data_IF_791519544797
#
_entry.id   IF_791519544797
#
_cell.length_a   1.000
_cell.length_b   1.000
_cell.length_c   1.000
_cell.angle_alpha   90.00
_cell.angle_beta   90.00
_cell.angle_gamma   90.00
#
_symmetry.space_group_name_H-M   'P 1'
#
loop_
_entity.id
_entity.type
_entity.pdbx_description
1 polymer ?
#
# COMPACT_ATOMS: atom_id res chain seq x y z
N UNK A 1 11.67 15.38 19.30
CA UNK A 1 10.85 14.74 18.27
C UNK A 1 10.84 13.85 17.32
N UNK A 2 12.42 14.10 16.37
CA UNK A 2 13.05 13.39 15.79
C UNK A 2 13.46 11.88 16.56
N UNK A 3 13.98 11.60 17.77
CA UNK A 3 14.57 10.25 17.84
C UNK A 3 13.29 9.78 18.68
N UNK A 4 12.05 9.79 18.81
CA UNK A 4 10.68 9.15 19.25
C UNK A 4 10.24 8.56 18.09
N UNK A 5 10.05 9.31 16.53
CA UNK A 5 9.54 8.77 15.44
C UNK A 5 10.77 7.80 14.85
N UNK A 6 12.12 7.63 15.08
CA UNK A 6 12.64 6.91 14.43
C UNK A 6 13.28 5.74 15.54
N UNK A 7 12.67 5.83 16.90
CA UNK A 7 12.25 4.47 17.94
C UNK A 7 11.41 4.36 17.71
N UNK A 8 10.12 4.23 17.22
CA UNK A 8 8.82 4.17 17.24
C UNK A 8 8.56 3.11 15.96
N UNK A 9 9.39 4.02 14.48
CA UNK A 9 9.62 3.27 13.41
C UNK A 9 10.13 1.71 13.33
N UNK A 10 11.50 2.22 14.32
CA UNK A 10 12.62 0.96 14.33
C UNK A 10 11.34 -0.56 14.91
N UNK A 11 10.19 -0.09 15.62
CA UNK A 11 9.35 -1.28 15.98
C UNK A 11 8.62 -1.72 14.48
N UNK A 12 8.68 -1.24 13.31
CA UNK A 12 7.63 -1.98 12.30
C UNK A 12 8.51 -3.00 11.72
N UNK A 13 7.05 -4.07 11.55
CA UNK A 13 7.27 -5.18 10.86
C UNK A 13 8.56 -4.90 9.40
N UNK A 14 9.22 -5.51 9.31
CA UNK A 14 10.00 -6.12 7.97
C UNK A 14 9.11 -6.91 7.26
N UNK A 15 9.02 -6.62 5.50
CA UNK A 15 8.23 -7.05 4.33
C UNK A 15 7.93 -8.89 4.97
N UNK A 16 9.38 -9.24 5.37
CA UNK A 16 8.81 -10.65 5.18
C UNK A 16 8.14 -11.21 6.67
N UNK A 17 8.47 -10.93 7.73
CA UNK A 17 7.67 -10.50 9.09
C UNK A 17 6.04 -10.32 8.68
N UNK A 18 5.81 -9.01 8.50
CA UNK A 18 4.36 -8.50 8.03
C UNK A 18 3.72 -10.03 7.06
N UNK A 19 4.47 -10.19 6.28
CA UNK A 19 4.13 -11.26 5.41
C UNK A 19 3.79 -12.53 5.89
N UNK A 20 4.85 -13.06 6.92
CA UNK A 20 4.32 -14.42 7.81
C UNK A 20 2.99 -13.84 8.84
N UNK A 21 2.69 -12.69 9.44
CA UNK A 21 1.72 -12.20 10.44
C UNK A 21 0.38 -12.21 9.01
N UNK A 22 0.56 -11.61 7.87
CA UNK A 22 -0.89 -12.20 6.61
C UNK A 22 -1.19 -13.33 6.16
N UNK A 23 -0.28 -14.14 6.63
CA UNK A 23 -0.40 -15.56 6.17
C UNK A 23 -1.82 -16.60 7.15
N UNK A 24 -2.00 -15.79 8.39
CA UNK A 24 -2.93 -16.22 9.36
C UNK A 24 -3.87 -15.22 8.99
N UNK A 25 -3.99 -14.33 7.92
CA UNK A 25 -5.33 -13.87 7.25
C UNK A 25 -6.31 -14.92 6.43
N UNK A 26 -7.16 -14.66 5.96
CA UNK A 26 -8.04 -15.48 4.94
C UNK A 26 -7.78 -14.43 3.50
N UNK A 27 -7.49 -13.34 3.56
CA UNK A 27 -7.08 -12.66 2.48
C UNK A 27 -6.31 -11.27 3.00
N UNK A 28 -5.41 -10.58 2.29
CA UNK A 28 -4.88 -9.20 2.44
C UNK A 28 -5.22 -8.20 1.08
N UNK A 29 -5.79 -7.19 1.21
CA UNK A 29 -5.27 -5.93 0.33
C UNK A 29 -4.26 -5.31 0.12
N UNK A 30 -3.83 -5.71 -1.29
CA UNK A 30 -2.63 -4.81 -1.94
C UNK A 30 -2.78 -3.35 -2.49
N UNK A 31 -2.65 -2.22 -1.59
CA UNK A 31 -2.88 -0.84 -2.53
C UNK A 31 -2.02 -0.15 -2.36
N UNK A 32 -1.87 0.73 -3.37
CA UNK A 32 -0.59 1.80 -3.38
C UNK A 32 -1.43 3.22 -3.35
N UNK A 33 -0.45 3.90 -2.65
CA UNK A 33 -1.33 5.70 -2.08
C UNK A 33 -0.01 6.39 -2.15
N UNK A 34 0.00 7.50 -2.88
CA UNK A 34 0.64 8.54 -2.96
C UNK A 34 0.63 10.01 -1.93
N UNK A 35 1.17 10.16 -0.97
CA UNK A 35 1.21 11.00 0.23
C UNK A 35 2.35 12.59 -0.21
N UNK A 36 0.96 13.33 -0.60
CA UNK A 36 1.89 14.70 -1.15
C UNK A 36 3.42 15.17 -0.34
N UNK A 37 4.39 15.79 -1.13
CA UNK A 37 5.33 16.30 -0.35
C UNK A 37 5.40 17.80 -1.65
N UNK A 38 6.08 18.80 -0.30
CA UNK A 38 6.44 20.16 -0.95
C UNK A 38 7.34 20.06 -2.35
N UNK A 39 7.77 20.96 -3.35
CA UNK A 39 8.34 20.88 -4.38
C UNK A 39 10.06 20.63 -4.08
N UNK A 40 10.87 19.54 -4.58
CA UNK A 40 12.26 19.80 -4.13
C UNK A 40 12.97 20.54 -5.51
N UNK A 41 14.11 20.99 -4.89
CA UNK A 41 14.99 21.19 -6.06
C UNK A 41 14.99 20.49 -7.25
N UNK A 42 15.39 19.31 -6.85
CA UNK A 42 15.71 18.08 -8.09
C UNK A 42 13.87 16.97 -7.92
N UNK A 43 13.16 17.71 -8.30
CA UNK A 43 11.65 17.40 -8.73
C UNK A 43 11.39 16.23 -9.36
N UNK A 44 11.77 16.17 -10.45
CA UNK A 44 11.79 15.11 -11.23
C UNK A 44 10.82 13.45 -11.10
N UNK A 45 12.01 13.22 -9.98
CA UNK A 45 11.48 12.14 -9.69
C UNK A 45 10.61 11.55 -8.26
N UNK A 46 9.90 12.80 -7.94
CA UNK A 46 8.83 13.07 -7.40
C UNK A 46 7.57 13.01 -7.88
N UNK A 47 7.57 14.11 -9.16
CA UNK A 47 6.15 14.11 -9.67
C UNK A 47 5.36 12.86 -10.13
N UNK A 48 4.33 12.64 -9.80
CA UNK A 48 3.24 11.66 -10.31
C UNK A 48 2.40 11.93 -11.58
N UNK A 49 2.89 11.02 -12.54
CA UNK A 49 1.86 11.98 -13.92
C UNK A 49 0.80 11.18 -13.79
N UNK A 50 -0.39 10.56 -12.52
CA UNK A 50 -1.05 9.33 -12.17
C UNK A 50 -2.26 10.43 -11.54
N UNK A 51 -1.27 11.39 -10.57
CA UNK A 51 -1.69 12.00 -9.43
C UNK A 51 -1.86 13.53 -9.96
N UNK A 52 -0.80 13.70 -10.98
CA UNK A 52 -0.34 15.31 -11.19
C UNK A 52 0.05 16.30 -10.40
N UNK A 53 0.98 15.88 -9.30
CA UNK A 53 1.32 16.36 -8.45
C UNK A 53 2.74 15.43 -7.56
N UNK A 54 3.51 15.95 -7.14
CA UNK A 54 4.65 15.86 -5.94
C UNK A 54 4.50 15.03 -4.95
N UNK A 55 5.08 14.01 -4.88
CA UNK A 55 4.48 13.09 -3.41
C UNK A 55 5.61 11.66 -3.61
N UNK A 56 5.21 10.95 -2.41
CA UNK A 56 6.14 9.65 -2.27
C UNK A 56 4.99 8.43 -2.67
N UNK A 57 5.63 7.43 -3.26
CA UNK A 57 4.42 6.80 -3.21
C UNK A 57 4.78 5.12 -2.48
N UNK A 58 3.76 5.14 -1.39
CA UNK A 58 3.66 4.36 -0.28
C UNK A 58 2.37 2.79 -0.87
N UNK A 59 3.14 1.89 -0.55
CA UNK A 59 2.00 0.81 -0.81
C UNK A 59 2.01 0.10 1.05
N UNK A 60 1.09 -0.50 0.98
CA UNK A 60 0.40 -0.75 2.23
C UNK A 60 -0.08 -2.36 2.15
N UNK A 61 -0.51 -3.16 3.06
CA UNK A 61 -1.24 -4.27 3.32
C UNK A 61 -2.39 -3.74 3.77
N UNK A 62 -3.69 -4.36 3.92
CA UNK A 62 -4.82 -4.03 4.96
C UNK A 62 -5.07 -5.78 4.95
N UNK A 63 -6.00 -5.69 6.05
CA UNK A 63 -6.88 -6.70 6.89
C UNK A 63 -8.09 -6.89 6.08
N UNK A 64 -9.04 -7.88 6.07
CA UNK A 64 -10.20 -7.71 5.52
C UNK A 64 -11.28 -6.62 6.68
N UNK A 65 -11.25 -6.41 7.56
CA UNK A 65 -11.62 -5.50 8.17
C UNK A 65 -11.32 -3.86 8.00
N UNK A 66 -9.71 -3.46 7.19
CA UNK A 66 -9.62 -2.68 6.86
C UNK A 66 -8.25 -1.99 7.52
N UNK A 67 -7.77 -2.72 8.31
CA UNK A 67 -6.55 -2.25 9.47
C UNK A 67 -5.42 -2.37 8.94
N UNK A 68 -4.82 -0.99 9.11
CA UNK A 68 -3.11 -1.50 8.04
C UNK A 68 -2.74 -2.51 9.00
N UNK A 69 -2.09 -3.67 8.44
CA UNK A 69 -0.95 -4.63 8.57
C UNK A 69 0.46 -3.90 8.23
N UNK A 70 0.49 -3.78 7.18
CA UNK A 70 2.23 -3.28 7.15
C UNK A 70 2.16 -2.07 6.22
N UNK A 71 3.48 -1.21 5.55
CA UNK A 71 3.53 -0.40 4.78
C UNK A 71 5.06 -0.01 4.46
N UNK A 72 5.26 -0.24 3.07
CA UNK A 72 6.52 0.22 2.49
C UNK A 72 7.31 1.39 2.72
N UNK A 73 8.64 1.17 2.78
CA UNK A 73 9.23 2.46 2.70
C UNK A 73 8.44 3.51 1.27
N UNK A 74 8.91 4.68 1.77
CA UNK A 74 7.98 5.56 1.04
C UNK A 74 9.32 6.16 -0.69
N UNK A 75 8.11 5.69 -1.41
CA UNK A 75 9.87 5.52 -3.00
C UNK A 75 8.66 7.23 -3.62
N UNK A 76 9.97 7.47 -4.72
CA UNK A 76 9.66 8.50 -5.25
C UNK A 76 8.25 8.15 -6.00
N UNK A 77 7.44 9.19 -6.39
CA UNK A 77 6.06 9.27 -6.53
C UNK A 77 5.96 9.34 -7.96
N UNK A 78 6.74 9.07 -9.14
CA UNK A 78 6.66 8.49 -10.28
C UNK A 78 6.97 7.03 -10.54
N UNK A 79 7.33 6.06 -9.32
CA UNK A 79 7.37 4.93 -9.77
C UNK A 79 6.30 4.12 -9.40
N UNK A 80 5.80 3.70 -10.67
CA UNK A 80 4.52 2.40 -10.77
C UNK A 80 4.73 1.68 -9.58
N UNK A 81 3.13 1.70 -8.80
CA UNK A 81 2.76 1.03 -7.84
C UNK A 81 3.47 -1.01 -7.85
N UNK A 82 3.12 -1.59 -9.22
CA UNK A 82 3.93 -2.68 -9.30
C UNK A 82 5.87 -2.75 -9.24
N UNK A 83 6.20 -1.66 -9.50
CA UNK A 83 7.61 -1.50 -9.56
C UNK A 83 7.98 -0.93 -8.05
N UNK A 84 7.25 -0.66 -7.15
CA UNK A 84 7.05 -0.32 -5.82
C UNK A 84 7.43 -1.49 -5.51
N UNK A 85 6.06 -2.63 -5.34
CA UNK A 85 6.17 -3.31 -4.46
C UNK A 85 7.33 -4.80 -5.16
N UNK A 86 7.96 -4.29 -6.08
CA UNK A 86 8.94 -5.63 -6.55
C UNK A 86 10.17 -5.69 -5.61
N UNK A 87 10.38 -3.37 -5.78
CA UNK A 87 11.70 -2.98 -5.24
C UNK A 87 11.54 -3.25 -3.92
N UNK A 88 10.77 -3.58 -3.17
CA UNK A 88 10.42 -3.56 -1.75
C UNK A 88 10.62 -5.31 -1.00
N UNK A 89 10.46 -6.30 -2.32
CA UNK A 89 10.63 -7.85 -2.38
C UNK A 89 9.19 -7.99 -1.71
N UNK A 90 7.89 -7.56 -1.84
CA UNK A 90 6.67 -7.44 -1.37
C UNK A 90 5.81 -8.42 -2.21
N UNK A 91 5.98 -9.15 -3.52
CA UNK A 91 5.74 -9.66 -3.93
C UNK A 91 5.93 -11.13 -3.90
N UNK A 92 7.07 -11.42 -3.36
CA UNK A 92 8.07 -12.29 -3.42
C UNK A 92 7.70 -13.42 -1.85
N UNK A 93 8.20 -12.00 -1.02
CA UNK A 93 7.16 -12.48 0.41
C UNK A 93 5.93 -13.18 0.84
N UNK A 94 4.78 -12.49 0.00
CA UNK A 94 3.21 -12.96 0.05
C UNK A 94 3.24 -14.02 -0.84
N UNK A 95 4.17 -14.50 -2.09
CA UNK A 95 4.07 -15.46 -2.76
C UNK A 95 4.36 -16.77 -1.51
N UNK A 96 5.69 -16.52 -1.34
CA UNK A 96 6.51 -17.27 -0.62
C UNK A 96 5.32 -17.55 0.83
N UNK A 97 4.78 -16.85 1.12
CA UNK A 97 3.79 -16.92 2.47
C UNK A 97 1.93 -17.69 1.91
N UNK A 98 2.00 -17.63 0.57
CA UNK A 98 1.21 -18.12 0.41
C UNK A 98 0.08 -17.97 0.37
N UNK A 99 -0.32 -16.58 1.02
CA UNK A 99 -1.19 -15.95 1.67
C UNK A 99 -2.04 -15.37 -0.12
N UNK A 100 -3.77 -15.24 -0.11
CA UNK A 100 -4.48 -14.50 -0.77
C UNK A 100 -4.37 -13.16 -0.91
N UNK A 101 -3.76 -12.90 -2.28
CA UNK A 101 -3.74 -11.22 -2.17
C UNK A 101 -4.82 -10.44 -3.06
N UNK A 102 -5.65 -9.83 -2.75
CA UNK A 102 -6.13 -8.80 -3.72
C UNK A 102 -5.76 -7.07 -3.73
N UNK A 103 -5.63 -7.02 -4.97
CA UNK A 103 -4.73 -5.57 -5.45
C UNK A 103 -5.63 -4.90 -6.63
N UNK A 104 -5.17 -4.06 -6.81
CA UNK A 104 -5.60 -2.48 -7.94
C UNK A 104 -4.99 -3.16 -9.51
N UNK A 105 -5.53 -2.66 -10.50
CA UNK A 105 -4.85 -2.76 -12.21
C UNK A 105 -3.44 -1.96 -11.85
N UNK A 106 -3.04 -1.33 -11.28
CA UNK A 106 -1.37 -0.89 -10.78
C UNK A 106 -0.09 -1.75 -10.49
N UNK A 107 -1.03 -3.70 -10.04
CA UNK A 107 -0.46 -4.72 -9.54
C UNK A 107 -0.62 -5.36 -10.99
N UNK A 108 -1.38 -5.30 -12.12
CA UNK A 108 -1.23 -6.06 -12.97
C UNK A 108 0.00 -6.41 -13.31
N UNK A 109 0.03 -7.88 -13.75
CA UNK A 109 1.85 -8.82 -13.65
C UNK A 109 2.47 -9.37 -12.77
N UNK A 110 1.85 -9.20 -11.59
CA UNK A 110 3.01 -8.94 -10.45
C UNK A 110 3.48 -10.80 -10.22
N UNK A 111 1.65 -11.38 -11.01
CA UNK A 111 1.95 -12.94 -10.56
C UNK A 111 1.60 -13.40 -9.09
N UNK A 112 2.58 -15.13 -9.12
CA UNK A 112 1.93 -15.37 -7.82
C UNK A 112 0.84 -15.48 -7.43
N UNK A 113 0.31 -14.79 -5.70
CA UNK A 113 -0.82 -15.12 -5.23
C UNK A 113 -1.34 -14.06 -5.63
N UNK A 114 -1.43 -12.56 -6.40
CA UNK A 114 -1.84 -11.30 -6.25
C UNK A 114 -3.06 -11.79 -7.22
N UNK A 115 -4.19 -11.41 -7.31
CA UNK A 115 -5.40 -11.33 -7.56
C UNK A 115 -5.93 -9.96 -8.05
N UNK A 116 -5.54 -9.37 -9.48
CA UNK A 116 -5.82 -8.26 -10.04
C UNK A 116 -7.39 -8.35 -10.97
N UNK A 117 -8.30 -7.29 -11.29
CA UNK A 117 -9.67 -7.47 -11.66
C UNK A 117 -8.91 -7.33 -13.15
N UNK A 118 -10.13 -8.39 -14.13
CA UNK A 118 -10.12 -8.46 -15.69
C UNK A 118 -9.98 -7.25 -16.13
N UNK A 119 -9.12 -6.60 -17.22
CA UNK A 119 -8.86 -5.67 -17.53
C UNK A 119 -9.65 -5.69 -19.29
N UNK A 120 -10.03 -4.95 -19.38
CA UNK A 120 -10.80 -4.79 -20.98
C UNK A 120 -9.96 -4.20 -21.33
N UNK A 121 -9.51 -4.94 -22.87
CA UNK A 121 -8.20 -4.47 -24.09
C UNK A 121 -9.41 -3.92 -25.40
N UNK A 122 -8.46 -2.88 -25.75
CA UNK A 122 -9.28 -2.36 -27.08
C UNK A 122 -10.14 -3.33 -27.75
N UNK A 123 -8.98 -4.39 -27.96
CA UNK A 123 -9.00 -4.97 -29.50
C UNK A 123 -9.47 -6.06 -29.05
N UNK A 124 -9.78 -6.51 -27.75
CA UNK A 124 -10.01 -7.70 -27.34
C UNK A 124 -11.68 -7.89 -27.22
N UNK A 125 -12.52 -9.16 -27.28
CA UNK A 125 -13.76 -9.27 -26.94
C UNK A 125 -14.53 -8.55 -25.67
N UNK A 126 -15.24 -8.01 -25.61
CA UNK A 126 -15.98 -7.25 -24.21
C UNK A 126 -15.85 -8.07 -23.41
N UNK A 127 -15.54 -7.76 -21.90
CA UNK A 127 -15.52 -8.78 -20.69
C UNK A 127 -17.01 -9.48 -20.39
N UNK A 128 -16.90 -10.79 -20.03
CA UNK A 128 -18.09 -11.91 -19.80
C UNK A 128 -18.72 -11.21 -18.18
N UNK A 129 -19.86 -11.64 -18.83
CA UNK A 129 -21.37 -11.54 -17.61
C UNK A 129 -20.09 -11.77 -16.39
N UNK A 130 -19.67 -13.00 -16.64
CA UNK A 130 -18.88 -14.00 -15.37
C UNK A 130 -17.43 -13.16 -14.84
N UNK A 131 -16.77 -12.09 -15.89
CA UNK A 131 -15.42 -11.51 -15.60
C UNK A 131 -16.18 -10.36 -15.13
N UNK A 132 -17.56 -9.78 -15.39
CA UNK A 132 -18.16 -8.53 -14.78
C UNK A 132 -18.39 -8.77 -13.55
N UNK A 133 -18.99 -9.63 -13.25
CA UNK A 133 -19.40 -10.04 -11.90
C UNK A 133 -18.18 -10.42 -10.85
N UNK A 134 -17.29 -10.68 -11.18
CA UNK A 134 -16.22 -11.39 -10.26
C UNK A 134 -14.94 -9.91 -10.20
N UNK A 135 -15.00 -8.87 -11.00
CA UNK A 135 -14.66 -7.63 -10.81
C UNK A 135 -15.56 -6.89 -10.13
N UNK A 136 -17.34 -6.93 -10.05
CA UNK A 136 -17.41 -6.56 -9.24
C UNK A 136 -17.72 -6.90 -7.23
N UNK A 137 -17.91 -8.44 -7.46
CA UNK A 137 -17.01 -8.59 -6.13
C UNK A 137 -15.17 -7.97 -5.85
N UNK A 138 -14.84 -8.19 -6.60
CA UNK A 138 -13.25 -7.43 -6.11
C UNK A 138 -13.65 -5.73 -6.19
N UNK A 139 -14.30 -5.03 -6.44
CA UNK A 139 -14.39 -3.86 -6.26
C UNK A 139 -14.58 -3.94 -4.51
N UNK A 140 -15.77 -4.43 -4.34
CA UNK A 140 -16.32 -4.82 -2.97
C UNK A 140 -15.10 -4.51 -2.02
N UNK A 141 -14.16 -6.14 -2.29
CA UNK A 141 -12.78 -6.20 -1.58
C UNK A 141 -11.94 -4.72 -1.42
N UNK A 142 -11.88 -3.97 -2.53
CA UNK A 142 -11.38 -2.88 -2.58
C UNK A 142 -11.19 -1.94 -1.77
N UNK A 143 -12.51 -1.83 -1.45
CA UNK A 143 -13.15 -0.61 -0.87
C UNK A 143 -12.50 -0.84 0.44
N UNK A 144 -12.18 -1.80 1.23
CA UNK A 144 -11.09 -2.20 2.51
C UNK A 144 -10.07 -1.25 2.01
N UNK A 145 -9.39 -1.74 0.81
CA UNK A 145 -8.25 -1.25 0.98
C UNK A 145 -8.35 0.19 0.67
N UNK A 146 -9.51 1.03 -0.01
CA UNK A 146 -9.29 2.76 0.01
C UNK A 146 -9.77 3.11 1.89
N UNK A 147 -10.34 2.42 2.46
CA UNK A 147 -10.65 2.85 3.84
C UNK A 147 -9.35 2.36 4.46
N UNK A 148 -8.44 1.60 4.18
CA UNK A 148 -7.01 1.50 4.71
C UNK A 148 -6.20 2.70 4.58
N UNK A 149 -6.53 3.17 3.28
CA UNK A 149 -5.40 4.24 2.50
C UNK A 149 -6.14 5.51 3.48
N UNK A 150 -7.40 5.84 3.67
CA UNK A 150 -8.13 7.26 4.46
C UNK A 150 -7.85 6.93 5.74
N UNK A 151 -7.58 5.99 6.71
CA UNK A 151 -6.85 6.25 8.13
C UNK A 151 -5.86 6.29 7.92
N UNK A 152 -4.77 6.28 6.83
CA UNK A 152 -3.33 6.18 6.67
C UNK A 152 -3.06 8.00 6.27
N UNK A 153 -4.24 8.27 5.53
CA UNK A 153 -4.26 9.98 5.40
C UNK A 153 -5.12 10.61 5.61
N UNK A 154 -5.48 10.45 7.12
CA UNK A 154 -6.33 10.99 8.13
C UNK A 154 -5.08 11.94 8.94
N UNK A 155 -4.01 11.31 8.92
CA UNK A 155 -3.10 11.84 9.70
C UNK A 155 -2.62 13.11 9.36
N UNK A 156 -2.51 13.78 9.95
CA UNK A 156 -2.57 15.29 9.54
C UNK A 156 -0.80 15.43 9.24
N UNK A 157 0.19 14.59 9.66
CA UNK A 157 1.41 15.01 9.55
C UNK A 157 1.78 14.55 7.89
N UNK A 158 0.69 13.61 7.35
CA UNK A 158 0.85 12.69 5.83
C UNK A 158 0.32 14.10 4.64
N UNK A 159 -0.82 15.17 5.10
CA UNK A 159 -1.50 16.04 4.21
C UNK A 159 -0.46 16.51 3.68
N UNK A 160 0.68 17.05 3.85
CA UNK A 160 1.67 17.74 3.42
C UNK A 160 3.03 17.58 3.95
N UNK A 161 3.31 16.45 3.39
CA UNK A 161 5.00 16.17 4.44
C UNK A 161 5.88 17.33 3.64
N UNK A 162 5.91 18.62 4.77
CA UNK A 162 7.15 19.87 4.49
C UNK A 162 8.83 18.85 4.70
N UNK A 163 9.20 18.06 4.78
CA UNK A 163 10.35 17.31 5.24
C UNK A 163 10.92 16.60 4.34
N UNK A 164 12.51 16.33 4.13
CA UNK A 164 13.59 15.47 3.44
C UNK A 164 11.81 14.20 3.05
N UNK A 165 12.07 13.64 1.89
CA UNK A 165 11.42 12.22 1.68
C UNK A 165 11.90 11.07 2.22
N UNK A 166 13.22 10.82 2.14
CA UNK A 166 13.88 10.34 3.47
C UNK A 166 12.88 10.09 4.56
N UNK A 167 12.49 11.36 5.75
CA UNK A 167 11.92 11.07 6.47
C UNK A 167 10.21 10.58 6.95
N UNK A 168 10.06 10.53 5.13
CA UNK A 168 8.57 10.12 5.12
C UNK A 168 8.66 8.41 5.16
N UNK A 169 9.62 7.51 4.81
CA UNK A 169 9.77 6.36 5.18
C UNK A 169 9.37 6.13 6.77
N UNK A 170 9.63 6.70 7.88
CA UNK A 170 10.02 6.48 9.22
C UNK A 170 8.90 7.23 9.91
N UNK A 171 8.13 8.16 9.49
CA UNK A 171 6.61 8.78 9.75
C UNK A 171 6.04 7.78 9.51
N UNK A 172 5.59 6.82 7.89
CA UNK A 172 5.08 6.06 7.89
C UNK A 172 4.69 4.98 8.60
N UNK A 173 6.16 4.51 8.79
CA UNK A 173 6.23 3.10 9.95
C UNK A 173 6.09 3.50 11.40
N UNK A 174 5.87 4.66 11.86
CA UNK A 174 5.64 4.78 13.34
C UNK A 174 4.35 5.37 13.00
N UNK A 175 3.69 5.29 11.95
CA UNK A 175 2.11 5.58 11.97
C UNK A 175 1.51 4.42 12.07
N UNK A 176 2.13 3.25 11.35
CA UNK A 176 1.34 1.21 11.33
C UNK A 176 1.51 1.10 12.08
N UNK A 177 2.58 1.34 13.30
CA UNK A 177 3.14 1.03 14.57
C UNK A 177 1.73 1.21 15.23
N UNK A 178 1.88 2.57 15.36
CA UNK A 178 0.80 3.17 16.25
C UNK A 178 -0.14 2.83 16.22
N UNK A 179 -1.01 2.79 15.07
CA UNK A 179 -2.58 1.65 14.67
C UNK A 179 -2.59 0.89 14.95
N UNK A 180 -1.48 -0.21 14.92
CA UNK A 180 -1.21 -1.66 15.22
C UNK A 180 -1.57 -1.91 17.01
N UNK A 181 -0.75 -0.82 17.52
CA UNK A 181 -0.81 -1.27 18.93
C UNK A 181 -2.64 -0.50 19.65
N UNK A 182 -3.00 0.71 18.62
CA UNK A 182 -4.31 1.01 19.17
C UNK A 182 -5.52 0.13 18.56
N UNK A 183 -5.26 -0.64 17.22
CA UNK A 183 -6.07 -1.60 16.89
C UNK A 183 -6.18 -2.73 18.51
N UNK A 184 -4.75 -3.19 18.35
CA UNK A 184 -4.84 -4.46 19.46
C UNK A 184 -5.63 -4.09 20.62
N UNK A 185 -5.48 -2.52 21.62
CA UNK A 185 -5.90 -2.56 22.62
C UNK A 185 -7.53 -2.11 22.73
N UNK A 186 -8.60 -2.03 21.31
CA UNK A 186 -9.60 -2.36 21.32
C UNK A 186 -10.56 -3.77 21.07
N UNK A 187 -9.48 -4.57 20.31
CA UNK A 187 -9.39 -5.96 20.32
C UNK A 187 -9.53 -6.66 21.46
N UNK A 188 -9.23 -6.11 22.86
CA UNK A 188 -9.55 -7.21 23.75
C UNK A 188 -10.67 -6.64 24.69
#
# INVERSE_FOLDING_TARGET
>A
MREAVDLVAALADDVHTAALKASRLVYVVLDGTLIPIDRLADDAPYYSGKHHRHGVNVQFLADPVGRLVWASPALPGAVHDLNAARRTGLIDALTDAGIRVFADRGYQGAGGVIRTLFKRHRYRPRLSRHQKAVNRSHACIRAIGERAAATLKAWKVLDRLRCCPRRATAIVQAIVVLQTFEADRYSR
#
